data_IF_082114641770
#
_entry.id   IF_082114641770
#
_cell.length_a   1.000
_cell.length_b   1.000
_cell.length_c   1.000
_cell.angle_alpha   90.00
_cell.angle_beta   90.00
_cell.angle_gamma   90.00
#
_symmetry.space_group_name_H-M   'P 1'
#
loop_
_entity.id
_entity.type
_entity.pdbx_description
1 polymer ?
#
# COMPACT_ATOMS: atom_id res chain seq x y z
N UNK A 1 17.33 17.28 -4.64
CA UNK A 1 16.39 16.13 -5.28
C UNK A 1 16.39 15.12 -4.10
N UNK A 2 15.15 14.83 -3.64
CA UNK A 2 15.83 14.07 -1.99
C UNK A 2 15.59 12.73 -3.09
N UNK A 3 16.47 11.44 -2.23
CA UNK A 3 16.19 10.27 -2.85
C UNK A 3 15.08 9.72 -2.32
N UNK A 4 14.36 9.32 -3.11
CA UNK A 4 12.72 8.52 -2.87
C UNK A 4 12.81 7.61 -2.33
N UNK A 5 14.19 6.39 -2.57
CA UNK A 5 14.54 5.91 -1.41
C UNK A 5 14.75 5.85 0.18
N UNK A 6 15.33 7.34 0.40
CA UNK A 6 15.99 7.47 1.83
C UNK A 6 14.12 7.78 2.41
N UNK A 7 13.36 7.99 1.55
CA UNK A 7 12.05 8.72 2.05
C UNK A 7 11.54 7.49 2.25
N UNK A 8 11.32 6.03 1.53
CA UNK A 8 10.69 4.98 2.02
C UNK A 8 11.54 4.14 3.35
N UNK A 9 12.84 4.45 3.31
CA UNK A 9 13.26 3.54 4.71
C UNK A 9 12.56 3.39 5.91
N UNK A 10 11.85 3.93 6.20
CA UNK A 10 10.90 3.57 7.41
C UNK A 10 10.14 2.63 6.85
N UNK A 11 9.51 2.69 5.72
CA UNK A 11 8.72 0.94 5.53
C UNK A 11 9.31 0.05 4.98
N UNK A 12 10.31 0.40 5.22
CA UNK A 12 11.69 -1.23 4.72
C UNK A 12 11.57 -1.55 6.14
N UNK A 13 11.88 -1.36 7.68
CA UNK A 13 11.73 -1.92 8.69
C UNK A 13 10.75 -2.89 9.02
N UNK A 14 9.57 -3.08 8.48
CA UNK A 14 8.53 -3.65 8.82
C UNK A 14 8.21 -5.15 8.42
N UNK A 15 9.55 -5.37 7.40
CA UNK A 15 9.20 -6.87 5.96
C UNK A 15 9.07 -7.50 7.42
N UNK A 16 9.96 -7.73 8.28
CA UNK A 16 9.98 -9.24 9.33
C UNK A 16 8.58 -9.35 10.05
N UNK A 17 7.66 -7.94 10.18
CA UNK A 17 6.25 -8.60 10.68
C UNK A 17 5.25 -8.71 9.35
N UNK A 18 6.14 -8.37 8.17
CA UNK A 18 4.72 -9.05 7.30
C UNK A 18 5.17 -10.48 6.89
N UNK A 19 6.17 -10.84 7.31
CA UNK A 19 6.46 -12.40 6.90
C UNK A 19 5.35 -13.08 7.11
N UNK A 20 4.67 -13.35 8.14
CA UNK A 20 3.75 -14.37 8.70
C UNK A 20 2.16 -13.78 7.58
N UNK A 21 2.44 -12.48 7.43
CA UNK A 21 1.02 -12.18 6.60
C UNK A 21 0.68 -12.01 5.05
N UNK A 22 2.17 -12.19 4.57
CA UNK A 22 2.64 -12.94 3.72
C UNK A 22 2.28 -14.28 3.07
N UNK A 23 2.67 -15.34 4.31
CA UNK A 23 2.22 -16.62 3.95
C UNK A 23 1.05 -16.62 4.15
N UNK A 24 -0.12 -16.12 4.83
CA UNK A 24 -1.18 -16.18 5.12
C UNK A 24 -2.21 -15.40 3.48
N UNK A 25 -1.62 -14.84 2.71
CA UNK A 25 -2.01 -14.26 1.32
C UNK A 25 -1.55 -15.35 0.72
N UNK A 26 -0.66 -15.68 1.05
CA UNK A 26 0.19 -17.06 -0.37
C UNK A 26 -0.94 -18.06 -0.09
N UNK A 27 -1.22 -18.53 0.83
CA UNK A 27 -2.73 -19.57 1.26
C UNK A 27 -3.67 -19.45 1.13
N UNK A 28 -4.20 -17.95 0.94
CA UNK A 28 -5.15 -17.68 0.34
C UNK A 28 -5.66 -17.50 -1.01
N UNK A 29 -4.22 -17.37 -1.62
CA UNK A 29 -4.42 -17.44 -3.19
C UNK A 29 -4.06 -18.64 -3.58
N UNK A 30 -3.42 -19.54 -2.98
CA UNK A 30 -3.27 -20.89 -3.67
C UNK A 30 -4.93 -21.89 -3.86
N UNK A 31 -5.12 -21.48 -2.37
CA UNK A 31 -6.58 -21.95 -1.67
C UNK A 31 -7.81 -21.67 -2.80
N UNK A 32 -7.57 -20.61 -3.30
CA UNK A 32 -8.88 -19.80 -4.27
C UNK A 32 -8.39 -20.44 -5.55
N UNK A 33 -6.88 -20.18 -6.29
CA UNK A 33 -6.78 -21.11 -7.07
C UNK A 33 -7.24 -22.42 -7.29
N UNK A 34 -7.15 -22.87 -6.72
CA UNK A 34 -7.17 -24.82 -6.16
C UNK A 34 -8.91 -24.49 -6.57
N UNK A 35 -9.76 -24.27 -5.93
CA UNK A 35 -11.08 -23.68 -5.71
C UNK A 35 -11.82 -23.64 -7.09
N UNK A 36 -11.31 -22.50 -7.70
CA UNK A 36 -11.43 -22.08 -9.01
C UNK A 36 -10.81 -23.48 -9.90
N UNK A 37 -10.14 -24.28 -10.02
CA UNK A 37 -10.51 -25.45 -10.77
C UNK A 37 -9.51 -24.98 -12.23
N UNK A 38 -9.38 -26.24 -12.90
CA UNK A 38 -8.76 -25.95 -13.98
C UNK A 38 -9.68 -25.37 -15.05
N UNK A 39 -9.32 -24.45 -16.13
CA UNK A 39 -7.52 -24.04 -16.52
C UNK A 39 -7.29 -22.39 -15.67
N UNK A 40 -6.85 -22.13 -14.80
CA UNK A 40 -6.25 -21.38 -13.54
C UNK A 40 -4.80 -20.68 -14.26
N UNK A 41 -4.93 -19.30 -14.80
CA UNK A 41 -3.84 -19.11 -15.07
C UNK A 41 -3.03 -18.18 -13.75
N UNK A 42 -1.60 -18.81 -13.47
CA UNK A 42 -0.92 -18.99 -12.32
C UNK A 42 -0.72 -16.82 -12.48
N UNK A 43 -0.55 -16.34 -13.36
CA UNK A 43 0.29 -14.80 -13.27
C UNK A 43 -1.37 -14.26 -12.87
N UNK A 44 -2.64 -14.76 -13.39
CA UNK A 44 -3.50 -13.90 -12.96
C UNK A 44 -3.95 -13.99 -11.55
N UNK A 45 -3.88 -15.29 -11.04
CA UNK A 45 -4.79 -15.56 -9.86
C UNK A 45 -3.51 -15.94 -8.91
N UNK A 46 -2.23 -15.80 -8.71
CA UNK A 46 -1.62 -15.99 -7.95
C UNK A 46 0.09 -14.54 -7.95
N UNK A 47 0.01 -14.69 -9.12
CA UNK A 47 1.73 -13.64 -9.17
C UNK A 47 1.23 -12.04 -8.74
N UNK A 48 0.16 -11.84 -9.61
CA UNK A 48 -0.64 -10.37 -9.85
C UNK A 48 -1.14 -10.08 -8.29
N UNK A 49 -1.66 -10.76 -7.71
CA UNK A 49 -2.44 -10.29 -6.50
C UNK A 49 -1.66 -9.95 -5.23
N UNK A 50 -1.04 -10.69 -5.02
CA UNK A 50 -0.02 -11.13 -3.61
C UNK A 50 0.66 -9.46 -3.32
N UNK A 51 1.18 -9.08 -4.38
CA UNK A 51 2.08 -7.55 -4.54
C UNK A 51 1.04 -6.40 -3.67
N UNK A 52 -0.23 -6.38 -4.27
CA UNK A 52 -1.20 -5.37 -4.17
C UNK A 52 -1.84 -6.25 -2.67
N UNK A 53 -1.99 -6.85 -2.47
CA UNK A 53 -2.34 -7.16 -0.83
C UNK A 53 -1.27 -7.04 -0.04
N UNK A 54 0.24 -7.60 -0.03
CA UNK A 54 1.04 -6.95 0.78
C UNK A 54 1.31 -5.54 0.92
N UNK A 55 1.32 -4.58 0.00
CA UNK A 55 1.02 -3.34 -0.20
C UNK A 55 0.25 -2.59 0.97
N UNK A 56 -1.16 -3.20 0.44
CA UNK A 56 -2.03 -2.85 1.00
C UNK A 56 -1.92 -2.85 2.51
N UNK A 57 -1.63 -3.99 3.15
CA UNK A 57 -1.16 -4.35 4.78
C UNK A 57 -0.19 -3.60 4.88
N UNK A 58 1.27 -3.25 4.47
CA UNK A 58 1.93 -2.29 4.94
C UNK A 58 1.61 -1.30 4.89
N UNK A 59 0.89 -0.41 4.73
CA UNK A 59 0.48 1.10 4.50
C UNK A 59 -1.04 1.12 5.50
N UNK A 60 -1.48 -0.08 6.02
CA UNK A 60 -2.20 -0.53 7.38
C UNK A 60 -3.58 0.56 6.65
N UNK A 61 -3.88 0.14 5.38
CA UNK A 61 -5.13 0.39 5.10
C UNK A 61 -6.38 -0.31 5.91
N UNK A 62 -7.11 0.91 6.26
CA UNK A 62 -9.05 0.19 6.58
C UNK A 62 -9.46 -0.57 5.76
N UNK A 63 -10.23 -1.61 5.91
CA UNK A 63 -10.41 -2.41 5.19
C UNK A 63 -11.87 -2.11 4.05
N UNK A 64 -12.55 -1.05 4.52
CA UNK A 64 -13.63 -0.66 3.29
C UNK A 64 -12.68 0.08 1.75
N UNK A 65 -11.22 0.29 1.94
CA UNK A 65 -10.35 0.79 1.26
C UNK A 65 -9.78 0.31 0.57
N UNK A 66 -9.25 -0.98 1.01
CA UNK A 66 -9.02 -2.31 0.69
C UNK A 66 -9.09 -2.52 -1.08
N UNK A 67 -9.94 -2.76 -1.24
CA UNK A 67 -10.57 -3.31 -2.96
C UNK A 67 -10.20 -1.89 -4.02
N UNK A 68 -10.21 -0.67 -3.47
CA UNK A 68 -9.96 0.72 -4.42
C UNK A 68 -8.40 0.38 -4.55
N UNK A 69 -7.92 0.28 -3.50
CA UNK A 69 -5.97 0.30 -3.50
C UNK A 69 -5.83 -0.88 -4.74
N UNK A 70 -6.12 -2.02 -3.98
CA UNK A 70 -6.22 -3.09 -4.53
C UNK A 70 -5.71 -3.19 -5.84
N UNK A 71 -6.98 -2.75 -6.66
CA UNK A 71 -7.27 -2.71 -8.38
C UNK A 71 -6.64 -1.64 -8.77
N UNK A 72 -6.44 -0.39 -8.01
CA UNK A 72 -4.95 0.45 -8.43
C UNK A 72 -3.71 0.26 -8.82
N UNK A 73 -3.13 -0.73 -7.80
CA UNK A 73 -2.19 -1.06 -7.27
C UNK A 73 -1.82 -2.18 -8.72
N UNK A 74 -2.87 -3.18 -8.99
CA UNK A 74 -2.95 -4.21 -9.98
C UNK A 74 -3.24 -3.27 -11.33
N UNK A 75 -3.67 -2.25 -11.71
CA UNK A 75 -3.52 -1.66 -12.92
C UNK A 75 -2.50 -0.84 -13.29
N UNK A 76 -1.46 -0.30 -11.69
CA UNK A 76 -0.25 0.17 -12.13
C UNK A 76 0.61 -0.85 -12.41
N UNK A 77 0.76 -2.41 -11.58
CA UNK A 77 1.66 -3.63 -12.05
C UNK A 77 1.11 -4.09 -13.43
N UNK A 78 0.11 -4.05 -14.01
CA UNK A 78 -0.35 -4.82 -15.01
C UNK A 78 0.58 -3.91 -16.01
N UNK A 79 1.24 -4.55 -17.83
CA UNK A 79 1.31 -4.02 -18.83
C UNK A 79 1.08 -3.80 -19.88
N UNK A 80 -0.58 -4.34 -19.53
CA UNK A 80 -1.22 -4.04 -20.74
C UNK A 80 -2.22 -2.97 -20.45
N UNK A 81 -2.19 -2.30 -19.38
CA UNK A 81 -3.14 -1.72 -18.77
C UNK A 81 -3.32 -0.36 -19.88
N UNK A 82 -4.47 0.14 -20.35
CA UNK A 82 -4.59 1.00 -21.09
C UNK A 82 -3.72 2.50 -20.65
N UNK A 83 -3.59 3.86 -21.30
CA UNK A 83 -3.17 4.71 -20.66
C UNK A 83 -4.03 5.57 -19.52
N UNK A 84 -5.47 5.33 -19.89
CA UNK A 84 -6.46 6.63 -18.87
C UNK A 84 -6.79 5.26 -18.11
N UNK A 85 -7.37 4.38 -17.83
CA UNK A 85 -7.83 3.62 -16.75
C UNK A 85 -6.33 3.28 -15.72
N UNK A 86 -4.77 3.65 -16.44
CA UNK A 86 -3.38 3.68 -15.32
C UNK A 86 -3.83 4.97 -15.08
N UNK A 87 -4.12 6.36 -15.48
CA UNK A 87 -4.27 7.99 -15.59
C UNK A 87 -4.85 7.63 -13.85
N UNK A 88 -6.07 7.04 -14.21
CA UNK A 88 -7.38 7.22 -13.19
C UNK A 88 -7.21 6.25 -11.96
N UNK A 89 -6.15 4.89 -11.82
CA UNK A 89 -5.44 4.26 -10.49
C UNK A 89 -4.27 4.94 -10.25
N UNK A 90 -3.46 6.01 -10.60
CA UNK A 90 -2.36 6.86 -10.39
C UNK A 90 -3.13 7.82 -9.66
N UNK A 91 -4.33 8.55 -10.29
CA UNK A 91 -4.77 9.65 -9.40
C UNK A 91 -5.40 8.93 -7.63
N UNK A 92 -6.07 8.02 -8.46
CA UNK A 92 -6.68 7.18 -7.12
C UNK A 92 -6.04 6.75 -6.40
N UNK A 93 -4.71 6.61 -5.98
CA UNK A 93 -3.71 5.81 -5.19
C UNK A 93 -3.03 6.83 -4.51
N UNK A 94 -2.90 8.00 -5.60
CA UNK A 94 -2.06 9.27 -4.48
C UNK A 94 -2.68 10.00 -3.88
N UNK A 95 -4.55 10.60 -4.62
CA UNK A 95 -5.20 10.95 -3.95
C UNK A 95 -5.74 10.01 -2.57
N UNK A 96 -5.87 9.14 -2.17
CA UNK A 96 -6.38 8.56 -1.07
C UNK A 96 -5.18 8.12 -0.16
N UNK A 97 -3.54 7.84 -0.80
CA UNK A 97 -2.70 8.19 0.36
C UNK A 97 -2.65 9.45 1.04
N UNK A 98 -2.80 10.54 -0.07
CA UNK A 98 -2.92 11.74 0.81
C UNK A 98 -3.93 12.09 2.08
N UNK A 99 -5.33 11.09 1.58
CA UNK A 99 -5.83 11.16 2.80
C UNK A 99 -5.34 10.51 4.02
N UNK A 100 -5.47 9.30 3.73
CA UNK A 100 -4.55 8.35 4.97
C UNK A 100 -3.57 9.04 5.75
N UNK A 101 -2.69 9.65 5.30
CA UNK A 101 -1.52 10.66 5.60
C UNK A 101 -2.12 11.68 6.57
N UNK A 102 -3.10 12.34 6.24
CA UNK A 102 -3.98 13.46 6.94
C UNK A 102 -4.63 12.83 8.31
N UNK A 103 -5.24 11.37 7.99
CA UNK A 103 -5.97 11.03 9.05
C UNK A 103 -5.28 10.36 10.51
N UNK A 104 -3.70 9.87 9.79
CA UNK A 104 -2.83 9.83 10.86
C UNK A 104 -2.47 10.71 11.29
N UNK A 105 -2.14 10.83 12.66
CA UNK A 105 -1.47 11.86 13.22
C UNK A 105 -0.01 11.01 13.49
N UNK A 106 1.09 11.78 12.64
CA UNK A 106 2.16 10.92 12.51
C UNK A 106 3.03 11.11 13.36
N UNK A 107 3.80 10.08 13.75
CA UNK A 107 4.70 10.15 15.17
C UNK A 107 5.04 11.80 15.32
N UNK A 108 5.02 12.20 16.55
CA UNK A 108 4.87 13.46 17.39
C UNK A 108 6.63 13.52 16.72
N UNK A 109 6.94 14.25 15.42
CA UNK A 109 8.25 14.86 15.61
C UNK A 109 8.46 15.87 16.98
N UNK A 110 9.29 15.46 17.99
CA UNK A 110 9.69 16.28 18.41
C UNK A 110 10.56 17.57 18.21
N UNK A 111 9.49 18.54 18.00
CA UNK A 111 10.23 19.95 16.94
C UNK A 111 10.28 20.09 18.32
N UNK A 112 11.83 20.19 19.29
CA UNK A 112 12.22 21.22 20.11
C UNK A 112 12.51 22.14 19.60
N UNK A 113 12.07 23.41 20.07
CA UNK A 113 12.62 25.00 19.93
C UNK A 113 11.52 25.83 18.76
N UNK A 114 10.29 26.13 19.70
CA UNK A 114 10.14 27.43 19.89
C UNK A 114 8.67 27.24 20.63
N UNK A 115 8.70 26.76 22.10
CA UNK A 115 7.77 27.01 22.83
C UNK A 115 8.30 27.85 23.88
N UNK A 116 8.66 29.68 23.66
CA UNK A 116 8.87 30.45 24.74
C UNK A 116 8.79 31.44 23.65
N UNK A 117 7.95 31.91 23.08
CA UNK A 117 7.41 33.26 22.71
C UNK A 117 6.06 33.95 23.62
N UNK A 118 6.49 34.82 24.23
CA UNK A 118 4.95 35.63 24.77
C UNK A 118 4.20 35.22 25.87
N UNK A 119 4.43 35.11 26.48
CA UNK A 119 3.26 36.11 28.07
C UNK A 119 3.47 37.32 28.54
N UNK A 120 2.69 38.20 28.78
CA UNK A 120 3.17 39.61 29.42
C UNK A 120 3.16 39.37 30.70
N UNK A 121 3.63 40.20 31.24
CA UNK A 121 3.36 40.96 32.78
C UNK A 121 3.35 42.99 31.89
#
# INVERSE_FOLDING_TARGET
MADHVQLLAPLAAPIAGVQTRLEQIIDEQLTGMIEHGAPADLVEWFAQPIPARVIAEMLGLPERERPDYQSWILAMLSLDTAEEPLREARDGLYGGLAELGTARPGPATTSSATCCAGRPR
#
